data_IF_843683063307
#
_entry.id   IF_843683063307
#
_cell.length_a   1.000
_cell.length_b   1.000
_cell.length_c   1.000
_cell.angle_alpha   90.00
_cell.angle_beta   90.00
_cell.angle_gamma   90.00
#
_symmetry.space_group_name_H-M   'P 1'
#
loop_
_entity.id
_entity.type
_entity.pdbx_description
1 polymer ?
#
# COMPACT_ATOMS: atom_id res chain seq x y z
N UNK A 1 -9.03 14.86 15.57
CA UNK A 1 -9.31 13.67 15.27
C UNK A 1 -7.77 13.35 14.36
N UNK A 2 -7.35 12.20 14.84
CA UNK A 2 -5.99 11.79 14.44
C UNK A 2 -5.38 11.87 13.01
N UNK A 3 -6.44 11.82 12.13
CA UNK A 3 -6.53 12.55 10.52
C UNK A 3 -7.64 12.61 10.34
N UNK A 4 -7.61 13.49 9.06
CA UNK A 4 -9.05 13.99 8.66
C UNK A 4 -9.49 13.30 7.40
N UNK A 5 -8.80 12.96 6.05
CA UNK A 5 -9.02 11.36 5.34
C UNK A 5 -7.82 10.85 5.20
N UNK A 6 -8.22 10.02 3.96
CA UNK A 6 -6.79 8.95 3.83
C UNK A 6 -6.17 9.50 3.38
N UNK A 7 -5.90 10.49 2.90
CA UNK A 7 -4.53 11.10 2.26
C UNK A 7 -3.61 11.55 3.80
N UNK A 8 -4.40 12.08 4.13
CA UNK A 8 -3.52 12.38 6.12
C UNK A 8 -3.14 11.84 6.30
N UNK A 9 -3.84 10.33 6.80
CA UNK A 9 -3.64 8.93 6.88
C UNK A 9 -2.22 8.57 6.06
N UNK A 10 -2.36 8.22 5.30
CA UNK A 10 -1.50 7.68 4.26
C UNK A 10 -0.17 8.42 4.58
N UNK A 11 0.05 10.30 4.81
CA UNK A 11 0.91 11.02 4.91
C UNK A 11 1.60 10.64 6.51
N UNK A 12 0.99 10.33 7.56
CA UNK A 12 1.32 10.06 9.09
C UNK A 12 1.96 8.89 8.67
N UNK A 13 1.78 7.91 8.00
CA UNK A 13 1.89 6.65 8.21
C UNK A 13 3.53 6.42 7.44
N UNK A 14 3.38 7.25 6.41
CA UNK A 14 4.58 7.44 5.76
C UNK A 14 5.87 8.24 6.68
N UNK A 15 5.32 9.05 6.81
CA UNK A 15 6.47 9.63 7.96
C UNK A 15 6.91 8.80 9.66
N UNK A 16 5.83 7.93 9.34
CA UNK A 16 6.45 6.48 10.25
C UNK A 16 7.47 6.04 9.58
N UNK A 17 7.61 5.81 8.41
CA UNK A 17 8.37 4.80 7.63
C UNK A 17 7.43 3.31 7.19
N UNK A 18 6.28 3.21 7.95
CA UNK A 18 5.51 2.60 8.27
C UNK A 18 4.43 2.12 6.56
N UNK A 19 4.90 2.90 5.73
CA UNK A 19 4.31 2.75 4.43
C UNK A 19 5.10 2.55 3.29
N UNK A 20 4.85 1.26 2.22
CA UNK A 20 5.42 1.14 1.66
C UNK A 20 5.02 1.10 -0.15
N UNK A 21 5.10 1.93 -0.95
CA UNK A 21 4.63 2.46 -2.16
C UNK A 21 5.49 1.09 -2.82
N UNK A 22 4.14 0.29 -3.83
CA UNK A 22 4.89 -0.93 -5.19
C UNK A 22 4.25 0.05 -6.08
N UNK A 23 5.33 0.17 -7.40
CA UNK A 23 4.51 0.58 -8.37
C UNK A 23 5.15 -0.44 -9.03
N UNK A 24 4.06 -1.02 -10.77
CA UNK A 24 4.39 -1.55 -11.47
C UNK A 24 3.71 -3.01 -11.16
N UNK A 25 3.03 -3.32 -10.32
CA UNK A 25 2.63 -4.83 -10.15
C UNK A 25 1.59 -4.98 -11.29
N UNK A 26 1.38 -6.03 -11.72
CA UNK A 26 0.49 -6.55 -12.70
C UNK A 26 -0.74 -6.78 -11.70
N UNK A 27 -1.90 -5.86 -11.79
CA UNK A 27 -3.29 -5.81 -11.46
C UNK A 27 -3.75 -7.04 -11.52
N UNK A 28 -3.35 -8.43 -12.16
CA UNK A 28 -4.82 -9.42 -12.14
C UNK A 28 -4.09 -10.29 -11.25
N UNK A 29 -2.43 -10.64 -11.44
CA UNK A 29 -1.57 -11.66 -10.81
C UNK A 29 -0.52 -10.66 -9.34
N UNK A 30 -0.17 -9.94 -9.42
CA UNK A 30 0.27 -9.71 -8.04
C UNK A 30 0.07 -8.89 -7.22
N UNK A 31 -0.68 -7.81 -7.60
CA UNK A 31 -1.85 -7.51 -6.27
C UNK A 31 -2.15 -8.83 -5.59
N UNK A 32 -3.18 -9.90 -5.92
CA UNK A 32 -3.70 -10.55 -5.27
C UNK A 32 -2.22 -11.33 -3.90
N UNK A 33 -1.27 -11.59 -4.73
CA UNK A 33 -0.10 -12.19 -3.85
C UNK A 33 0.22 -10.96 -2.91
N UNK A 34 0.68 -9.82 -3.02
CA UNK A 34 1.35 -9.23 -2.33
C UNK A 34 0.35 -9.09 -0.83
N UNK A 35 -0.79 -8.77 -1.57
CA UNK A 35 -2.04 -8.97 -0.18
C UNK A 35 -2.16 -9.91 0.16
N UNK A 36 -1.78 -11.10 0.04
CA UNK A 36 -2.02 -12.26 0.44
C UNK A 36 -0.69 -12.54 1.53
N UNK A 37 0.71 -12.22 0.99
CA UNK A 37 1.94 -11.96 1.61
C UNK A 37 2.08 -11.02 2.88
N UNK A 38 1.31 -9.82 2.91
CA UNK A 38 1.55 -8.68 4.09
C UNK A 38 0.10 -9.21 4.97
N UNK A 39 -1.03 -10.02 4.70
CA UNK A 39 -1.80 -10.01 5.81
C UNK A 39 -1.43 -11.57 6.92
N UNK A 40 -0.92 -12.06 6.36
CA UNK A 40 0.00 -13.32 7.11
C UNK A 40 1.24 -12.94 7.62
N UNK A 41 1.64 -11.68 7.44
CA UNK A 41 3.15 -11.05 7.84
C UNK A 41 2.74 -10.39 9.01
N UNK A 42 3.22 -10.99 10.36
CA UNK A 42 3.34 -9.95 11.51
C UNK A 42 3.71 -9.01 11.44
N UNK A 43 3.51 -7.46 12.14
CA UNK A 43 3.92 -5.96 11.78
C UNK A 43 4.42 -5.79 10.34
N UNK A 44 3.35 -6.35 9.48
CA UNK A 44 3.43 -6.06 8.14
C UNK A 44 3.73 -4.33 7.60
N UNK A 45 4.11 -3.48 6.78
CA UNK A 45 3.62 -2.41 6.74
C UNK A 45 2.80 -1.95 5.79
N UNK A 46 2.07 -1.18 6.12
CA UNK A 46 0.74 -0.49 4.47
C UNK A 46 1.49 -0.50 3.60
N UNK A 47 0.54 -1.26 2.41
CA UNK A 47 1.06 -1.43 1.15
C UNK A 47 0.27 -0.21 0.56
N UNK A 48 0.83 0.86 -0.22
CA UNK A 48 0.07 1.65 -1.57
C UNK A 48 0.31 1.23 -2.83
N UNK A 49 -0.57 0.04 -3.85
CA UNK A 49 -0.17 -0.25 -5.20
C UNK A 49 -0.73 0.92 -5.69
N UNK A 50 0.15 0.81 -6.87
CA UNK A 50 -0.38 2.10 -8.13
C UNK A 50 0.59 1.70 -9.22
N UNK A 51 0.24 2.68 -10.19
CA UNK A 51 1.09 2.62 -11.27
C UNK A 51 0.94 1.80 -12.40
N UNK A 52 -0.53 0.95 -12.33
CA UNK A 52 -1.04 -0.30 -13.35
C UNK A 52 -1.18 0.35 -14.76
N UNK A 53 -0.34 -0.98 -15.28
CA UNK A 53 -0.81 -0.83 -17.08
C UNK A 53 -2.01 -0.72 -17.16
N UNK A 54 -2.49 0.49 -18.24
CA UNK A 54 -3.84 0.56 -18.42
C UNK A 54 -5.04 2.00 -17.70
N UNK A 55 -3.96 1.78 -16.57
CA UNK A 55 -4.31 2.08 -15.43
C UNK A 55 -3.43 4.01 -14.90
N UNK A 56 -3.33 4.84 -16.07
CA UNK A 56 -2.20 5.97 -15.55
C UNK A 56 -3.17 6.85 -14.17
#
# INVERSE_FOLDING_TARGET
MPYTDLRDWLRQVDEMGELRYVNGATLDEDVGRITEMLQHTDDAPAALLGGFEGYP
#
